data_IF_237688515157
#
_entry.id   IF_237688515157
#
_cell.length_a   1.000
_cell.length_b   1.000
_cell.length_c   1.000
_cell.angle_alpha   90.00
_cell.angle_beta   90.00
_cell.angle_gamma   90.00
#
_symmetry.space_group_name_H-M   'P 1'
#
loop_
_entity.id
_entity.type
_entity.pdbx_description
1 polymer ?
#
# COMPACT_ATOMS: atom_id res chain seq x y z
N UNK A 1 3.30 -24.48 2.95
CA UNK A 1 4.02 -23.26 2.38
C UNK A 1 3.07 -22.49 1.80
N UNK A 2 3.52 -21.13 3.18
CA UNK A 2 2.27 -20.01 2.86
C UNK A 2 2.68 -19.20 1.72
N UNK A 3 2.27 -19.16 1.18
CA UNK A 3 2.29 -18.26 -0.42
C UNK A 3 1.49 -17.03 0.82
N UNK A 4 2.82 -15.90 0.76
CA UNK A 4 2.60 -14.42 1.47
C UNK A 4 1.75 -14.14 0.09
N UNK A 5 0.69 -13.20 0.55
CA UNK A 5 -0.20 -12.24 0.06
C UNK A 5 1.05 -11.26 -1.01
N UNK A 6 1.57 -10.69 -0.43
CA UNK A 6 2.69 -9.81 -1.06
C UNK A 6 4.38 -10.38 -0.91
N UNK A 7 4.56 -10.28 -1.74
CA UNK A 7 6.14 -10.58 -2.38
C UNK A 7 7.28 -9.58 -2.82
N UNK A 8 7.79 -8.94 -2.24
CA UNK A 8 8.90 -8.24 -1.59
C UNK A 8 9.98 -8.26 -2.62
N UNK A 9 10.46 -7.63 -4.01
CA UNK A 9 11.64 -7.37 -4.84
C UNK A 9 11.91 -6.11 -4.71
N UNK A 10 13.25 -6.16 -5.57
CA UNK A 10 14.19 -4.51 -5.53
C UNK A 10 15.66 -4.96 -5.46
N UNK A 11 16.18 -3.75 -5.58
CA UNK A 11 17.85 -3.72 -6.01
C UNK A 11 18.25 -3.20 -4.89
N UNK A 12 17.56 -2.51 -3.85
CA UNK A 12 18.08 -1.31 -2.98
C UNK A 12 16.31 -1.28 -1.80
N UNK A 13 16.28 -2.64 -1.13
CA UNK A 13 15.08 -2.60 -0.39
C UNK A 13 15.21 -2.16 1.13
N UNK A 14 16.34 -1.64 1.38
CA UNK A 14 16.71 -1.06 2.63
C UNK A 14 15.65 -1.61 3.97
N UNK A 15 14.89 -0.64 4.17
CA UNK A 15 14.35 -1.15 5.67
C UNK A 15 12.59 -1.53 4.62
N UNK A 16 12.43 -1.87 3.52
CA UNK A 16 11.33 -2.35 3.07
C UNK A 16 10.88 -3.59 4.02
N UNK A 17 9.59 -3.98 4.30
CA UNK A 17 9.47 -5.40 4.40
C UNK A 17 7.94 -6.05 4.05
N UNK A 18 7.75 -7.14 3.63
CA UNK A 18 6.51 -7.66 3.45
C UNK A 18 6.40 -8.83 4.31
N UNK A 19 4.99 -8.57 5.35
CA UNK A 19 4.63 -9.50 5.80
C UNK A 19 2.84 -10.30 5.64
N UNK A 20 2.65 -11.27 5.14
CA UNK A 20 1.62 -11.75 4.70
C UNK A 20 1.09 -10.97 3.79
N UNK A 21 0.16 -10.33 4.41
CA UNK A 21 -0.95 -9.24 3.84
C UNK A 21 -0.27 -7.44 3.60
N UNK A 22 0.88 -7.62 4.61
CA UNK A 22 0.94 -5.83 4.70
C UNK A 22 2.29 -5.90 4.23
N UNK A 23 2.75 -4.88 3.97
CA UNK A 23 3.93 -4.43 3.52
C UNK A 23 4.40 -2.82 4.03
N UNK A 24 5.61 -2.33 3.75
CA UNK A 24 5.85 -1.25 4.73
C UNK A 24 7.06 -0.49 4.41
N UNK A 25 7.54 0.71 4.36
CA UNK A 25 8.86 1.12 4.55
C UNK A 25 9.38 1.34 5.74
N UNK A 26 8.61 1.29 6.90
CA UNK A 26 8.59 1.82 8.44
C UNK A 26 10.49 2.62 8.59
N UNK A 27 11.11 3.52 8.59
CA UNK A 27 11.38 4.87 9.08
C UNK A 27 12.93 4.23 7.53
N UNK A 28 12.10 4.56 6.26
CA UNK A 28 13.04 3.55 4.78
C UNK A 28 14.48 5.08 5.36
N UNK A 29 15.17 4.12 4.40
CA UNK A 29 16.92 4.70 4.08
C UNK A 29 16.39 5.94 3.02
N UNK A 30 17.72 6.16 3.03
CA UNK A 30 17.90 6.67 1.14
C UNK A 30 18.22 5.89 0.25
N UNK A 31 17.98 6.57 -0.95
CA UNK A 31 17.32 5.53 -2.26
C UNK A 31 17.50 3.87 -2.10
N UNK A 32 16.12 4.34 -1.52
CA UNK A 32 15.58 2.55 -1.42
C UNK A 32 14.52 2.60 -2.76
N UNK A 33 14.49 1.56 -3.22
CA UNK A 33 14.13 1.28 -4.46
C UNK A 33 13.10 -0.23 -3.74
N UNK A 34 11.83 -0.75 -3.94
CA UNK A 34 11.46 -1.56 -3.72
C UNK A 34 9.91 -1.82 -4.65
N UNK A 35 9.80 -2.87 -4.80
CA UNK A 35 8.43 -3.45 -5.28
C UNK A 35 7.76 -4.48 -4.57
N UNK A 36 6.55 -3.78 -4.68
CA UNK A 36 5.65 -5.18 -3.70
C UNK A 36 4.95 -5.58 -4.97
N UNK A 37 4.82 -6.88 -5.31
CA UNK A 37 3.87 -7.97 -6.40
C UNK A 37 2.76 -8.26 -5.23
N UNK A 38 1.13 -7.94 -5.85
CA UNK A 38 0.24 -8.63 -4.68
C UNK A 38 0.36 -10.13 -6.00
N UNK A 39 0.09 -10.90 -4.57
CA UNK A 39 -0.66 -12.11 -5.46
C UNK A 39 -1.87 -12.71 -5.10
N UNK A 40 -2.50 -11.59 -4.44
CA UNK A 40 -4.22 -11.95 -4.25
C UNK A 40 -4.83 -10.14 -4.16
N UNK A 41 -6.48 -10.46 -5.18
CA UNK A 41 -6.81 -9.20 -5.12
C UNK A 41 -8.06 -8.41 -4.03
N UNK A 42 -7.58 -7.01 -4.06
CA UNK A 42 -8.12 -6.49 -2.39
C UNK A 42 -8.06 -5.10 -2.88
N UNK A 43 -8.37 -4.65 -1.42
CA UNK A 43 -8.00 -3.10 -1.04
C UNK A 43 -7.04 -2.86 0.13
N UNK A 44 -6.68 -1.76 -0.76
CA UNK A 44 -5.41 -1.29 0.75
C UNK A 44 -6.05 -0.40 1.58
N UNK A 45 -5.79 -1.01 2.76
CA UNK A 45 -5.62 -0.32 4.38
C UNK A 45 -4.45 0.34 4.95
N UNK A 46 -4.98 1.45 4.98
CA UNK A 46 -3.54 1.82 5.37
C UNK A 46 -3.69 2.24 6.77
N UNK A 47 -2.49 1.81 7.50
CA UNK A 47 -2.38 1.48 8.96
C UNK A 47 -1.49 3.06 9.30
N UNK A 48 -0.58 3.03 9.03
CA UNK A 48 0.35 4.74 8.66
C UNK A 48 0.89 5.27 7.38
N UNK A 49 0.87 6.28 6.96
CA UNK A 49 1.32 7.04 6.07
C UNK A 49 2.30 8.33 5.88
N UNK A 50 3.38 8.00 6.02
CA UNK A 50 3.67 9.80 6.56
C UNK A 50 5.24 9.84 5.67
N UNK A 51 5.38 10.05 4.50
CA UNK A 51 6.47 10.43 3.73
C UNK A 51 6.90 11.54 3.52
N UNK A 52 7.90 12.08 2.66
CA UNK A 52 8.72 13.19 2.52
C UNK A 52 7.94 13.83 1.18
N UNK A 53 7.16 15.31 1.46
CA UNK A 53 6.59 15.73 0.57
C UNK A 53 6.66 17.30 0.70
N UNK A 54 6.28 18.22 -0.36
CA UNK A 54 5.90 19.65 -0.11
C UNK A 54 5.23 20.66 -1.16
N UNK A 55 4.36 21.23 -0.26
CA UNK A 55 3.70 22.05 -1.61
C UNK A 55 3.99 22.99 -2.33
N UNK A 56 3.26 23.02 -3.09
CA UNK A 56 3.83 23.91 -4.32
C UNK A 56 2.57 24.74 -4.59
N UNK A 57 2.82 25.89 -5.22
CA UNK A 57 1.86 27.03 -6.43
C UNK A 57 1.12 25.84 -7.10
N UNK A 58 1.54 24.77 -7.46
CA UNK A 58 1.05 23.57 -8.47
C UNK A 58 0.93 22.48 -8.28
N UNK A 59 0.30 22.21 -6.52
CA UNK A 59 0.07 21.22 -5.91
C UNK A 59 1.22 20.92 -5.32
N UNK A 60 1.05 18.97 -5.16
CA UNK A 60 2.07 18.47 -3.73
C UNK A 60 3.30 18.04 -4.77
N UNK A 61 4.28 18.36 -4.39
CA UNK A 61 5.32 17.71 -4.61
C UNK A 61 6.09 16.42 -3.83
N UNK A 62 6.23 15.06 -4.65
CA UNK A 62 7.11 13.86 -3.97
C UNK A 62 8.24 14.09 -3.67
N UNK A 63 8.72 13.81 -2.38
CA UNK A 63 10.27 13.75 -2.83
C UNK A 63 10.40 12.00 -2.77
N UNK A 64 9.47 11.57 -1.35
CA UNK A 64 9.05 10.28 -1.16
C UNK A 64 8.29 9.22 -1.77
N UNK A 65 7.69 8.51 -1.87
CA UNK A 65 6.61 8.29 -3.11
C UNK A 65 6.50 7.07 -3.05
N UNK A 66 5.24 6.48 -2.91
CA UNK A 66 4.52 5.37 -2.99
C UNK A 66 3.70 5.58 -4.75
N UNK A 67 4.13 4.42 -4.96
CA UNK A 67 3.26 4.39 -6.59
C UNK A 67 2.38 3.02 -6.77
N UNK A 68 0.76 3.71 -7.06
CA UNK A 68 -0.53 2.47 -7.04
C UNK A 68 -0.41 2.68 -8.26
N UNK A 69 -1.05 1.52 -9.12
CA UNK A 69 -1.63 1.74 -10.24
C UNK A 69 -1.22 3.07 -11.20
N UNK A 70 -0.47 3.29 -11.25
CA UNK A 70 0.51 4.52 -11.48
C UNK A 70 0.30 5.57 -11.08
N UNK A 71 -0.52 5.99 -9.63
CA UNK A 71 -0.76 7.51 -8.87
C UNK A 71 0.52 7.20 -8.00
N UNK A 72 0.95 8.28 -7.95
CA UNK A 72 1.94 8.83 -6.65
C UNK A 72 0.97 9.19 -5.53
N UNK A 73 1.68 9.03 -4.29
CA UNK A 73 1.01 8.82 -3.14
C UNK A 73 2.61 9.35 -1.90
N UNK A 74 2.14 10.79 -1.06
CA UNK A 74 3.06 11.18 -0.69
C UNK A 74 2.10 11.99 0.27
N UNK A 75 3.55 12.31 1.46
CA UNK A 75 3.14 13.04 2.65
C UNK A 75 2.37 12.05 3.58
N UNK A 76 1.11 13.52 3.94
CA UNK A 76 0.34 11.81 5.15
C UNK A 76 -1.25 11.68 4.32
N UNK A 77 -1.32 11.59 2.72
CA UNK A 77 -1.82 11.02 1.78
C UNK A 77 -2.19 9.86 1.38
N UNK A 78 -2.04 8.91 1.95
CA UNK A 78 -1.76 6.94 1.17
C UNK A 78 -2.91 6.73 0.51
N UNK A 79 -2.47 5.84 -0.26
CA UNK A 79 -3.55 4.81 -0.92
C UNK A 79 -4.96 4.05 -0.57
N UNK A 80 -5.06 4.97 0.59
CA UNK A 80 -6.62 4.44 1.48
C UNK A 80 -7.54 3.68 0.39
N UNK A 81 -7.43 2.49 0.13
CA UNK A 81 -9.10 2.38 -0.51
C UNK A 81 -8.78 2.03 -2.11
N UNK A 82 -7.29 2.35 -2.31
CA UNK A 82 -7.26 1.83 -3.68
C UNK A 82 -7.26 0.20 -4.11
N UNK A 83 -7.83 0.01 -4.98
CA UNK A 83 -7.89 -1.55 -5.40
C UNK A 83 -6.99 -1.87 -5.75
N UNK A 84 -6.50 -2.91 -6.05
CA UNK A 84 -5.20 -4.00 -6.11
C UNK A 84 -5.98 -5.07 -6.86
N UNK A 85 -4.85 -5.80 -7.90
CA UNK A 85 -5.30 -7.44 -8.59
C UNK A 85 -4.20 -7.79 -8.41
N UNK A 86 -4.30 -9.06 -8.27
CA UNK A 86 -3.04 -10.19 -8.43
C UNK A 86 -1.98 -9.84 -9.64
N UNK A 87 -0.58 -9.48 -9.16
CA UNK A 87 -0.15 -9.62 -9.94
C UNK A 87 0.46 -8.11 -10.07
N UNK A 88 -0.27 -7.14 -9.53
CA UNK A 88 -0.08 -5.75 -9.99
C UNK A 88 1.22 -5.49 -9.00
N UNK A 89 1.88 -4.32 -9.24
CA UNK A 89 3.06 -3.61 -8.76
C UNK A 89 3.14 -2.77 -7.88
N UNK A 90 3.29 -2.22 -6.80
CA UNK A 90 3.06 -1.65 -5.92
C UNK A 90 4.81 -1.21 -5.99
N UNK A 91 5.22 0.32 -6.19
CA UNK A 91 6.86 0.98 -6.06
C UNK A 91 6.76 1.62 -5.01
N UNK A 92 8.03 1.31 -4.28
CA UNK A 92 8.40 2.45 -3.15
C UNK A 92 9.72 2.89 -4.04
N UNK A 93 9.86 4.42 -3.92
CA UNK A 93 11.05 5.24 -4.22
C UNK A 93 11.82 6.38 -2.85
N UNK A 94 12.60 6.20 -2.21
CA UNK A 94 12.85 6.97 -1.59
C UNK A 94 14.31 7.77 -2.09
N UNK A 95 14.20 9.07 -1.87
CA UNK A 95 15.42 9.99 -2.60
C UNK A 95 16.63 10.15 -1.32
N UNK A 96 17.47 11.12 -1.63
CA UNK A 96 18.91 11.34 -1.16
C UNK A 96 18.46 12.56 0.23
N UNK A 97 17.63 12.84 0.72
CA UNK A 97 17.41 13.74 1.45
C UNK A 97 16.20 13.46 3.08
N UNK A 98 16.43 13.51 3.98
CA UNK A 98 15.56 13.59 5.48
C UNK A 98 14.41 12.43 4.98
N UNK A 99 14.50 11.26 6.16
CA UNK A 99 13.20 10.23 5.99
C UNK A 99 12.34 10.87 6.90
N UNK A 100 11.19 10.73 6.95
CA UNK A 100 9.65 10.36 7.50
C UNK A 100 9.83 9.17 8.28
N UNK A 101 8.42 9.53 9.01
CA UNK A 101 8.35 7.97 9.36
C UNK A 101 7.67 6.30 8.63
N UNK A 102 7.83 6.87 7.31
CA UNK A 102 7.61 5.57 6.45
C UNK A 102 5.92 5.37 6.44
N UNK A 103 5.62 4.07 5.47
CA UNK A 103 4.02 3.35 5.84
C UNK A 103 3.98 1.93 6.26
N UNK A 104 2.96 1.45 6.58
CA UNK A 104 2.59 0.37 6.73
C UNK A 104 1.47 0.11 6.27
N UNK A 105 1.11 -0.72 5.24
CA UNK A 105 -0.35 -0.76 4.69
C UNK A 105 -0.82 -2.51 4.65
N UNK A 106 -1.73 -2.93 4.14
CA UNK A 106 -2.06 -4.17 4.18
C UNK A 106 -3.28 -4.16 3.08
N UNK A 107 -3.07 -5.38 2.50
CA UNK A 107 -4.31 -6.15 1.30
C UNK A 107 -4.79 -6.19 2.08
N UNK A 108 -6.39 -5.90 2.31
CA UNK A 108 -7.34 -6.76 2.80
C UNK A 108 -8.50 -6.75 1.51
N UNK A 109 -9.48 -8.18 1.83
CA UNK A 109 -10.70 -8.66 1.22
C UNK A 109 -11.71 -7.46 1.72
N UNK A 110 -12.00 -6.73 0.60
CA UNK A 110 -13.44 -5.85 0.64
C UNK A 110 -14.64 -6.39 0.78
N UNK A 111 -14.14 -7.89 0.76
CA UNK A 111 -15.56 -8.83 1.16
C UNK A 111 -15.95 -8.94 2.86
N UNK A 112 -16.68 -8.81 3.53
CA UNK A 112 -17.53 -9.13 4.76
C UNK A 112 -18.23 -10.27 4.67
N UNK A 113 -17.39 -11.15 5.57
CA UNK A 113 -18.30 -12.57 5.44
C UNK A 113 -19.48 -12.28 6.11
N UNK A 114 -20.40 -12.58 5.48
CA UNK A 114 -22.00 -13.08 6.01
C UNK A 114 -22.25 -14.11 6.16
N UNK A 115 -22.93 -14.38 7.57
CA UNK A 115 -24.06 -15.50 8.49
C UNK A 115 -25.19 -15.38 7.67
N UNK A 116 -25.51 -14.06 7.25
CA UNK A 116 -26.98 -13.58 6.74
C UNK A 116 -27.14 -13.42 5.47
N UNK A 117 -27.79 -14.75 4.82
CA UNK A 117 -28.11 -14.24 3.26
C UNK A 117 -28.99 -13.61 2.68
N UNK A 118 -29.77 -12.73 3.57
CA UNK A 118 -30.45 -11.34 3.79
C UNK A 118 -29.31 -10.25 3.41
N UNK A 119 -28.41 -10.47 3.42
CA UNK A 119 -27.44 -9.21 3.60
C UNK A 119 -26.60 -8.85 2.27
N UNK A 120 -27.54 -8.01 1.48
CA UNK A 120 -27.20 -7.60 0.39
C UNK A 120 -26.58 -6.24 -0.34
N UNK A 121 -25.61 -5.68 0.80
CA UNK A 121 -25.00 -4.65 1.13
C UNK A 121 -25.52 -3.12 0.60
N UNK A 122 -26.76 -3.21 0.93
CA UNK A 122 -27.64 -1.63 1.28
C UNK A 122 -27.05 -1.07 2.09
N UNK A 123 -25.95 -1.56 2.89
CA UNK A 123 -25.98 -0.53 3.58
C UNK A 123 -24.48 0.30 3.72
N UNK A 124 -23.77 -0.18 2.30
CA UNK A 124 -22.48 -0.15 1.97
C UNK A 124 -21.50 -1.17 1.73
N UNK A 125 -21.87 -2.16 2.77
CA UNK A 125 -20.65 -3.15 2.70
C UNK A 125 -20.81 -4.46 1.78
N UNK A 126 -19.69 -4.60 1.09
CA UNK A 126 -19.57 -5.67 0.30
C UNK A 126 -19.86 -7.32 1.10
N UNK A 127 -20.38 -7.97 0.70
CA UNK A 127 -20.88 -9.44 1.89
C UNK A 127 -20.13 -10.83 0.58
N UNK A 128 -19.36 -11.70 0.86
CA UNK A 128 -18.76 -12.61 0.40
C UNK A 128 -20.08 -13.72 1.48
N UNK A 129 -21.03 -14.62 0.35
CA UNK A 129 -21.16 -15.62 0.94
C UNK A 129 -20.54 -16.91 1.17
N UNK A 130 -20.09 -18.00 1.59
CA UNK A 130 -19.02 -18.85 1.90
C UNK A 130 -20.36 -19.90 1.53
#
# INVERSE_FOLDING_TARGET
YSNSPILLSGSNTGKCAANEACFSSLGYEYYESCTFTVSESGVLDVISFYTESSDSSNGIICYDKLTVNGKEFCGTSGPEGVAVFAGDKIMWESDDYTNEAGFEICVVDPCIESSSPSDDGSNGNFYCIN
#
